data_IF_278622706887
#
_entry.id   IF_278622706887
#
_cell.length_a   1.000
_cell.length_b   1.000
_cell.length_c   1.000
_cell.angle_alpha   90.00
_cell.angle_beta   90.00
_cell.angle_gamma   90.00
#
_symmetry.space_group_name_H-M   'P 1'
#
loop_
_entity.id
_entity.type
_entity.pdbx_description
1 polymer ?
#
# COMPACT_ATOMS: atom_id res chain seq x y z
N UNK A 1 -4.73 15.52 13.99
CA UNK A 1 -4.03 15.09 12.73
C UNK A 1 -3.76 17.15 12.53
N UNK A 2 -2.65 16.86 12.56
CA UNK A 2 -2.04 18.56 11.86
C UNK A 2 -1.82 18.55 10.30
N UNK A 3 -2.66 19.53 9.33
CA UNK A 3 -1.93 19.61 8.12
C UNK A 3 -1.04 21.17 8.17
N UNK A 4 -0.62 21.12 7.01
CA UNK A 4 0.36 22.39 6.62
C UNK A 4 -0.44 22.79 5.44
N UNK A 5 -0.12 24.23 4.95
CA UNK A 5 -0.50 25.04 4.22
C UNK A 5 -0.51 24.29 2.43
N UNK A 6 -0.97 24.30 2.03
CA UNK A 6 -0.96 23.67 0.24
C UNK A 6 0.79 24.26 0.18
N UNK A 7 1.34 23.12 -0.53
CA UNK A 7 3.07 23.84 -1.16
C UNK A 7 2.68 23.26 -2.70
N UNK A 8 2.87 24.15 -3.79
CA UNK A 8 2.98 23.55 -5.02
C UNK A 8 4.47 22.92 -5.50
N UNK A 9 3.81 21.69 -6.05
CA UNK A 9 4.54 20.99 -6.61
C UNK A 9 5.09 21.43 -8.14
N UNK A 10 7.02 20.78 -8.46
CA UNK A 10 7.19 21.01 -9.85
C UNK A 10 6.64 20.60 -11.15
N UNK A 11 5.79 19.55 -10.89
CA UNK A 11 4.66 19.20 -11.95
C UNK A 11 3.61 19.91 -11.69
N UNK A 12 3.07 21.27 -11.34
CA UNK A 12 1.65 21.88 -11.51
C UNK A 12 0.86 21.43 -10.27
N UNK A 13 1.07 20.41 -9.83
CA UNK A 13 0.36 20.11 -8.60
C UNK A 13 0.70 20.55 -7.31
N UNK A 14 0.08 20.28 -6.30
CA UNK A 14 -0.32 20.69 -5.09
C UNK A 14 -0.18 19.29 -3.88
N UNK A 15 0.56 19.93 -2.79
CA UNK A 15 0.62 18.42 -1.68
C UNK A 15 0.10 19.21 -0.09
N UNK A 16 -0.19 18.86 0.44
CA UNK A 16 -0.36 19.02 1.80
C UNK A 16 -0.01 17.49 2.78
N UNK A 17 1.17 18.30 3.67
CA UNK A 17 1.76 17.35 4.83
C UNK A 17 0.50 17.36 5.52
N UNK A 18 0.89 15.93 5.82
CA UNK A 18 -0.11 15.18 7.16
C UNK A 18 0.86 14.53 8.42
N UNK A 19 0.43 15.02 9.75
CA UNK A 19 1.54 14.68 10.69
C UNK A 19 0.32 14.58 11.70
N UNK A 20 1.08 13.96 13.30
CA UNK A 20 0.74 14.02 14.30
C UNK A 20 0.56 15.03 14.85
N UNK A 21 0.09 14.91 16.35
CA UNK A 21 0.45 16.24 17.38
C UNK A 21 2.03 16.26 17.36
N UNK A 22 2.73 15.50 17.36
CA UNK A 22 4.74 15.61 17.50
C UNK A 22 5.36 16.09 16.39
N UNK A 23 4.59 16.43 15.15
CA UNK A 23 4.97 16.28 13.98
C UNK A 23 5.39 15.30 13.06
N UNK A 24 5.73 14.11 13.85
CA UNK A 24 5.85 12.69 13.03
C UNK A 24 5.01 12.34 12.17
N UNK A 25 5.57 11.80 10.86
CA UNK A 25 4.48 11.13 9.74
C UNK A 25 3.86 9.64 10.61
N UNK A 26 2.43 9.45 10.24
CA UNK A 26 1.54 8.22 10.05
C UNK A 26 2.66 7.80 9.28
N UNK A 27 2.79 5.92 9.92
CA UNK A 27 3.28 4.74 9.36
C UNK A 27 2.23 3.48 9.49
N UNK A 28 2.26 2.65 8.43
CA UNK A 28 1.15 1.52 9.19
C UNK A 28 2.06 0.29 8.57
N UNK A 29 1.84 -0.56 9.27
CA UNK A 29 2.01 -1.74 8.97
C UNK A 29 1.04 -2.88 8.38
N UNK A 30 1.07 -3.25 7.03
CA UNK A 30 0.48 -3.88 6.15
C UNK A 30 1.44 -5.25 6.30
N UNK A 31 0.50 -6.21 6.58
CA UNK A 31 0.84 -7.85 6.65
C UNK A 31 -0.08 -9.07 5.68
N UNK A 32 0.65 -9.87 5.17
CA UNK A 32 0.52 -11.03 3.98
C UNK A 32 -0.45 -10.11 3.00
N UNK A 33 0.97 -9.00 2.76
CA UNK A 33 0.02 -8.22 1.30
C UNK A 33 1.11 -9.13 0.02
N UNK A 34 -0.04 -8.78 -0.96
CA UNK A 34 0.49 -9.34 -2.49
C UNK A 34 -0.37 -8.45 -3.08
N UNK A 35 0.91 -8.42 -4.61
CA UNK A 35 0.86 -7.30 -5.55
C UNK A 35 0.61 -8.57 -6.64
N UNK A 36 -0.13 -8.19 -7.29
CA UNK A 36 -0.62 -8.80 -8.87
C UNK A 36 0.55 -8.33 -9.94
N UNK A 37 0.70 -7.11 -9.80
CA UNK A 37 1.60 -6.90 -11.29
C UNK A 37 3.36 -6.52 -10.62
N UNK A 38 3.69 -6.36 -9.30
CA UNK A 38 4.65 -6.26 -8.82
C UNK A 38 4.67 -4.57 -8.92
N UNK A 39 6.46 -4.28 -9.11
CA UNK A 39 6.75 -3.03 -8.88
C UNK A 39 6.32 -2.54 -10.34
N UNK A 40 5.69 -1.35 -10.89
CA UNK A 40 5.58 -0.83 -12.10
C UNK A 40 5.63 0.60 -12.05
N UNK A 41 6.01 1.12 -13.28
CA UNK A 41 6.41 2.39 -13.60
C UNK A 41 7.99 2.32 -14.33
N UNK A 42 7.95 3.68 -15.08
CA UNK A 42 9.82 3.56 -15.65
C UNK A 42 10.05 4.86 -14.77
N UNK A 43 9.48 6.10 -14.84
CA UNK A 43 10.03 7.06 -13.96
C UNK A 43 9.88 7.51 -12.55
N UNK A 44 7.97 7.00 -12.05
CA UNK A 44 7.85 7.13 -10.86
C UNK A 44 7.21 5.33 -10.16
N UNK A 45 8.22 4.52 -10.28
CA UNK A 45 7.86 3.55 -9.17
C UNK A 45 6.86 3.25 -8.42
N UNK A 46 5.84 2.54 -8.76
CA UNK A 46 4.80 2.12 -7.37
C UNK A 46 4.46 1.12 -7.44
N UNK A 47 3.54 0.31 -6.22
CA UNK A 47 2.94 -1.34 -6.32
C UNK A 47 2.01 -0.84 -5.82
N UNK A 48 1.10 -2.10 -6.21
CA UNK A 48 -0.49 -2.12 -5.92
C UNK A 48 -0.50 -2.95 -4.63
N UNK A 49 -0.78 -2.99 -3.60
CA UNK A 49 -0.37 -4.03 -2.56
C UNK A 49 -2.25 -4.17 -2.20
N UNK A 50 -2.31 -5.44 -2.06
CA UNK A 50 -3.82 -5.76 -1.52
C UNK A 50 -3.45 -6.38 -0.11
N UNK A 51 -4.31 -6.32 0.75
CA UNK A 51 -4.02 -6.45 2.47
C UNK A 51 -5.11 -7.35 2.73
N UNK A 52 -4.87 -8.27 3.52
CA UNK A 52 -6.66 -8.48 4.40
C UNK A 52 -6.64 -7.36 4.85
N UNK A 53 -5.88 -6.33 5.85
CA UNK A 53 -5.84 -5.64 6.87
C UNK A 53 -6.53 -4.64 7.18
N UNK A 54 -7.87 -4.42 6.19
CA UNK A 54 -7.99 -2.68 5.77
C UNK A 54 -9.43 -2.41 6.86
N UNK A 55 -9.02 -2.67 8.07
CA UNK A 55 -10.12 -2.28 8.81
C UNK A 55 -10.26 -0.96 9.26
N UNK A 56 -8.81 -0.34 9.22
CA UNK A 56 -8.97 0.96 9.35
C UNK A 56 -9.22 2.44 8.57
N UNK A 57 -8.76 1.95 7.05
CA UNK A 57 -8.58 2.59 6.07
C UNK A 57 -9.61 3.74 5.94
N UNK A 58 -10.96 2.89 6.07
CA UNK A 58 -12.53 3.71 6.02
C UNK A 58 -12.51 4.69 7.02
N UNK A 59 -12.16 4.63 8.14
CA UNK A 59 -12.14 5.49 8.81
C UNK A 59 -11.28 6.70 8.52
N UNK A 60 -10.18 6.50 7.93
CA UNK A 60 -8.87 7.35 7.54
C UNK A 60 -9.62 8.04 6.38
N UNK A 61 -10.26 7.28 5.25
CA UNK A 61 -10.65 8.29 4.55
C UNK A 61 -11.77 9.26 5.21
N UNK A 62 -12.46 8.79 6.11
CA UNK A 62 -13.75 9.84 6.14
C UNK A 62 -13.26 11.07 7.43
N UNK A 63 -11.99 10.74 8.18
CA UNK A 63 -11.48 11.71 8.88
C UNK A 63 -10.72 12.61 7.59
N UNK A 64 -10.64 12.49 6.69
CA UNK A 64 -9.71 12.83 5.20
C UNK A 64 -10.87 14.35 4.54
N UNK A 65 -11.78 13.41 4.62
CA UNK A 65 -13.22 14.13 3.93
C UNK A 65 -13.61 14.94 5.11
N UNK A 66 -13.89 14.83 5.87
CA UNK A 66 -13.88 16.19 7.24
C UNK A 66 -13.18 17.30 7.32
N UNK A 67 -11.78 16.93 7.13
CA UNK A 67 -10.90 17.71 7.05
C UNK A 67 -10.59 18.50 5.87
N UNK A 68 -11.05 18.24 4.54
CA UNK A 68 -11.21 18.56 3.33
C UNK A 68 -12.47 19.43 3.13
N UNK A 69 -13.69 19.35 3.44
CA UNK A 69 -14.64 19.88 3.90
C UNK A 69 -13.99 21.29 4.87
N UNK A 70 -13.75 21.07 6.27
CA UNK A 70 -13.44 22.35 6.83
C UNK A 70 -12.16 23.07 6.49
N UNK A 71 -11.34 22.72 5.86
CA UNK A 71 -10.15 23.49 5.16
C UNK A 71 -10.29 23.99 3.61
N UNK A 72 -11.83 23.54 3.18
CA UNK A 72 -12.01 23.79 1.84
C UNK A 72 -12.12 25.35 0.94
N UNK A 73 -11.65 26.29 1.46
CA UNK A 73 -11.48 27.57 0.99
C UNK A 73 -10.12 27.82 0.77
N UNK A 74 -9.17 26.94 2.24
CA UNK A 74 -7.96 26.87 1.65
C UNK A 74 -7.12 26.48 0.85
N UNK A 75 -7.41 24.92 0.89
CA UNK A 75 -6.82 23.72 -0.05
C UNK A 75 -7.72 23.95 -1.44
N UNK A 76 -9.21 24.59 -1.44
CA UNK A 76 -9.79 24.40 -2.95
C UNK A 76 -9.87 26.03 -3.57
N UNK A 77 -9.37 26.68 -2.61
CA UNK A 77 -9.44 28.17 -2.75
C UNK A 77 -11.58 28.63 -3.23
N UNK A 78 -12.26 27.79 -2.38
CA UNK A 78 -13.27 27.94 -2.28
C UNK A 78 -14.26 27.44 -1.28
N UNK A 79 -15.04 27.90 -0.67
CA UNK A 79 -16.09 26.95 0.43
C UNK A 79 -16.81 25.94 -0.94
N UNK A 80 -16.50 24.77 0.28
CA UNK A 80 -17.57 23.15 -0.77
C UNK A 80 -17.80 22.69 0.18
N UNK A 81 -19.24 21.89 -0.09
CA UNK A 81 -19.88 20.77 0.69
C UNK A 81 -19.21 19.57 0.69
N UNK A 82 -19.95 18.95 1.71
CA UNK A 82 -19.11 17.44 1.65
C UNK A 82 -19.29 16.70 -0.14
N UNK A 83 -20.59 16.53 -0.41
CA UNK A 83 -20.83 16.20 -1.46
C UNK A 83 -19.75 16.86 -2.96
N UNK A 84 -19.46 17.51 -2.83
CA UNK A 84 -19.09 18.15 -3.70
C UNK A 84 -17.21 17.29 -3.37
N UNK A 85 -16.88 17.87 -2.23
CA UNK A 85 -16.09 17.44 -1.67
C UNK A 85 -15.38 15.88 -2.16
N UNK A 86 -16.35 14.95 -1.95
CA UNK A 86 -16.76 13.76 -2.04
C UNK A 86 -16.34 13.27 -3.20
N UNK A 87 -17.11 13.74 -4.30
CA UNK A 87 -16.62 13.92 -5.52
C UNK A 87 -15.27 14.12 -6.35
N UNK A 88 -14.60 14.35 -5.85
CA UNK A 88 -13.66 14.72 -5.92
C UNK A 88 -12.62 13.71 -5.54
N UNK A 89 -12.55 13.36 -3.92
CA UNK A 89 -12.05 12.90 -3.33
C UNK A 89 -11.53 11.20 -4.32
N UNK A 90 -10.28 10.94 -4.16
CA UNK A 90 -9.89 9.29 -4.39
C UNK A 90 -9.66 8.40 -3.68
N UNK A 91 -10.32 7.21 -3.21
CA UNK A 91 -10.38 6.60 -1.57
C UNK A 91 -8.91 5.73 -1.94
N UNK A 92 -8.50 5.52 -0.36
CA UNK A 92 -7.23 4.77 -0.41
C UNK A 92 -7.34 3.45 -1.02
N UNK A 93 -7.89 2.83 -0.63
CA UNK A 93 -8.64 1.19 -0.89
C UNK A 93 -9.05 1.60 -2.86
N UNK A 94 -8.83 1.66 -4.22
CA UNK A 94 -9.36 1.17 -5.42
C UNK A 94 -9.43 -0.08 -5.85
N UNK A 95 -10.33 -0.89 -5.23
CA UNK A 95 -10.12 -2.64 -6.13
C UNK A 95 -9.87 -3.06 -4.82
N UNK A 96 -9.57 -2.88 -3.53
CA UNK A 96 -9.20 -3.58 -2.11
C UNK A 96 -7.63 -3.42 -2.61
N UNK A 97 -7.14 -2.45 -3.44
CA UNK A 97 -5.80 -1.99 -3.19
C UNK A 97 -5.25 -1.00 -3.02
N UNK A 98 -4.38 -0.93 -2.30
CA UNK A 98 -3.38 0.33 -2.18
C UNK A 98 -2.13 0.53 -3.08
N UNK A 99 -2.33 2.03 -3.63
CA UNK A 99 -1.19 2.43 -4.77
C UNK A 99 -0.37 3.03 -3.47
N UNK A 100 0.77 2.24 -3.79
CA UNK A 100 2.08 3.26 -2.71
C UNK A 100 2.96 3.15 -3.58
N UNK A 101 3.87 4.73 -3.48
CA UNK A 101 4.94 4.62 -4.43
C UNK A 101 5.77 3.90 -3.76
N UNK A 102 6.79 3.51 -4.54
CA UNK A 102 8.27 3.04 -4.48
C UNK A 102 9.49 3.57 -4.37
N UNK A 103 10.31 4.67 -3.74
CA UNK A 103 11.31 5.72 -3.89
C UNK A 103 12.59 4.97 -4.25
N UNK A 104 12.11 5.52 -5.15
CA UNK A 104 14.67 5.32 -5.81
C UNK A 104 15.29 6.24 -5.74
N UNK A 105 16.12 5.58 -5.10
CA UNK A 105 17.67 6.81 -5.07
C UNK A 105 17.78 7.11 -6.91
N UNK A 106 18.06 8.57 -6.97
CA UNK A 106 18.04 8.57 -8.52
C UNK A 106 19.15 8.85 -9.25
N UNK A 107 20.43 8.14 -8.46
CA UNK A 107 21.61 8.27 -8.53
C UNK A 107 22.00 6.55 -8.78
N UNK A 108 21.37 6.01 -7.73
CA UNK A 108 21.74 4.30 -8.02
C UNK A 108 21.12 3.58 -8.84
N UNK A 109 19.67 4.20 -8.91
CA UNK A 109 18.23 3.74 -9.49
C UNK A 109 17.68 2.36 -8.55
N UNK A 110 18.16 2.51 -7.14
CA UNK A 110 17.84 1.24 -6.11
C UNK A 110 17.00 1.35 -5.19
N UNK A 111 16.12 1.02 -4.80
CA UNK A 111 15.14 0.78 -3.51
C UNK A 111 15.65 1.78 -2.48
N UNK A 112 15.42 3.03 -2.34
CA UNK A 112 15.55 3.52 -1.38
C UNK A 112 14.89 3.28 -0.03
N UNK A 113 14.82 2.07 0.29
CA UNK A 113 14.28 1.41 1.55
C UNK A 113 15.00 -0.04 2.16
N UNK A 114 14.05 -0.41 3.04
CA UNK A 114 14.57 -1.91 3.71
C UNK A 114 14.11 -3.34 3.30
N UNK A 115 14.66 -4.17 2.42
CA UNK A 115 14.07 -5.09 1.69
C UNK A 115 14.75 -6.63 2.50
N UNK A 116 13.96 -7.58 3.54
CA UNK A 116 13.96 -8.39 4.00
C UNK A 116 13.65 -9.80 3.96
N UNK A 117 14.64 -10.99 4.14
CA UNK A 117 13.71 -12.11 4.36
C UNK A 117 12.98 -12.49 5.49
N UNK A 118 12.75 -13.67 5.40
CA UNK A 118 12.14 -14.45 7.24
C UNK A 118 12.79 -14.48 7.91
N UNK A 119 14.09 -14.75 7.87
CA UNK A 119 15.10 -14.56 8.63
C UNK A 119 15.60 -12.99 9.38
N UNK A 120 14.84 -12.14 8.71
CA UNK A 120 15.24 -10.69 9.28
C UNK A 120 16.70 -10.08 8.34
N UNK A 121 17.55 -10.80 7.42
CA UNK A 121 18.57 -10.54 6.31
C UNK A 121 18.43 -9.21 5.50
N UNK A 122 19.15 -8.46 5.59
CA UNK A 122 19.00 -7.48 4.22
C UNK A 122 19.03 -8.31 2.90
N UNK A 123 17.85 -7.86 1.73
CA UNK A 123 18.56 -8.60 0.68
C UNK A 123 18.14 -7.30 -0.43
N UNK A 124 18.19 -7.60 -1.38
CA UNK A 124 17.93 -6.52 -3.05
C UNK A 124 16.53 -6.80 -3.07
N UNK A 125 15.73 -5.31 -3.57
CA UNK A 125 14.43 -5.63 -4.44
C UNK A 125 14.50 -6.42 -5.41
N UNK A 126 15.35 -6.52 -6.40
CA UNK A 126 15.30 -6.64 -7.58
C UNK A 126 15.73 -8.16 -7.87
N UNK A 127 15.67 -8.90 -6.34
CA UNK A 127 16.27 -10.45 -6.07
C UNK A 127 15.00 -11.02 -5.88
N UNK A 128 13.72 -10.19 -5.41
CA UNK A 128 12.70 -10.25 -4.82
C UNK A 128 11.46 -10.37 -6.17
N UNK A 129 10.39 -11.52 -6.02
CA UNK A 129 9.29 -11.69 -6.71
C UNK A 129 8.00 -10.80 -6.27
N UNK A 130 7.43 -9.53 -5.51
CA UNK A 130 6.61 -9.07 -5.12
C UNK A 130 5.42 -9.69 -6.13
N UNK A 131 5.06 -10.18 -6.91
CA UNK A 131 4.07 -10.52 -8.16
C UNK A 131 3.95 -11.95 -7.52
N UNK A 132 4.93 -12.26 -7.19
CA UNK A 132 4.76 -14.17 -6.58
C UNK A 132 4.74 -14.25 -5.57
N UNK A 133 5.59 -13.79 -4.33
CA UNK A 133 5.65 -13.83 -3.03
C UNK A 133 4.47 -13.08 -2.26
N UNK A 134 4.36 -13.22 -1.11
CA UNK A 134 4.02 -13.17 -0.01
C UNK A 134 5.01 -11.83 0.63
N UNK A 135 4.33 -10.54 1.54
CA UNK A 135 5.02 -10.30 1.86
C UNK A 135 4.22 -8.94 3.32
N UNK A 136 5.29 -8.35 3.97
CA UNK A 136 4.93 -7.34 4.86
C UNK A 136 5.28 -6.16 4.60
N UNK A 137 4.58 -5.16 4.47
CA UNK A 137 5.22 -3.69 4.47
C UNK A 137 4.81 -2.49 5.25
N UNK A 138 5.71 -1.79 5.48
CA UNK A 138 5.77 -0.47 5.64
C UNK A 138 5.64 0.50 4.90
N UNK A 139 4.53 1.01 5.32
CA UNK A 139 4.14 2.03 4.58
C UNK A 139 4.45 3.53 5.22
N UNK A 140 4.18 4.93 4.33
CA UNK A 140 4.23 6.03 5.47
C UNK A 140 3.11 6.86 4.72
N UNK A 141 2.46 7.37 5.48
CA UNK A 141 1.57 8.77 4.44
C UNK A 141 2.57 9.47 4.15
N UNK A 142 3.04 10.43 3.14
CA UNK A 142 3.44 11.51 2.75
C UNK A 142 2.93 12.77 2.56
N UNK A 143 1.05 12.65 2.39
CA UNK A 143 0.51 14.06 2.77
C UNK A 143 -1.04 13.67 1.22
N UNK A 144 -1.49 14.75 1.52
CA UNK A 144 -2.50 14.90 0.67
C UNK A 144 -2.04 15.71 -0.74
N UNK A 145 -2.24 15.01 -1.74
CA UNK A 145 -1.92 15.19 -3.53
C UNK A 145 -3.43 15.91 -3.96
N UNK A 146 -3.46 17.17 -4.58
CA UNK A 146 -3.68 17.83 -5.54
C UNK A 146 -3.54 17.81 -6.80
N UNK A 147 -4.78 17.14 -7.75
CA UNK A 147 -4.72 17.52 -9.32
C UNK A 147 -6.00 18.25 -9.31
N UNK A 148 -5.89 18.84 -10.75
CA UNK A 148 -7.11 19.15 -11.41
C UNK A 148 -8.36 18.18 -11.10
N UNK A 149 -9.36 18.65 -10.35
CA UNK A 149 -10.61 18.16 -10.03
C UNK A 149 -10.55 16.28 -9.27
N UNK A 150 -9.75 16.18 -8.85
CA UNK A 150 -9.28 15.28 -7.64
C UNK A 150 -8.13 15.30 -6.95
N UNK A 151 -8.39 14.63 -5.85
CA UNK A 151 -7.58 14.79 -4.41
C UNK A 151 -7.24 13.68 -3.68
N UNK A 152 -6.49 12.61 -2.97
CA UNK A 152 -6.53 11.75 -2.48
C UNK A 152 -5.28 11.69 -1.56
N UNK A 153 -4.74 10.56 -0.69
CA UNK A 153 -3.54 10.47 -0.38
C UNK A 153 -2.52 9.63 -0.90
N UNK A 154 -1.41 10.40 -0.34
CA UNK A 154 -0.17 9.70 -1.40
C UNK A 154 0.48 9.32 -0.16
N UNK A 155 1.27 7.87 -0.26
CA UNK A 155 1.62 6.75 0.59
C UNK A 155 3.36 6.35 -0.29
N UNK A 156 4.04 6.37 0.81
CA UNK A 156 5.79 5.70 0.35
C UNK A 156 5.92 4.41 0.90
N UNK A 157 6.36 3.79 0.25
CA UNK A 157 6.72 2.10 0.92
C UNK A 157 8.04 2.26 2.00
N UNK A 158 8.07 2.09 3.23
CA UNK A 158 9.69 2.17 3.43
C UNK A 158 10.68 0.74 3.37
N UNK A 159 9.53 -0.27 3.70
CA UNK A 159 10.19 -1.50 4.23
C UNK A 159 9.14 -2.27 3.56
N UNK A 160 9.64 -3.73 3.06
CA UNK A 160 9.35 -4.91 2.66
C UNK A 160 10.11 -5.95 3.78
N UNK A 161 8.69 -7.11 3.89
CA UNK A 161 9.88 -8.25 4.65
C UNK A 161 9.06 -9.61 3.47
N UNK A 162 9.99 -10.18 2.93
CA UNK A 162 9.49 -11.43 2.11
C UNK A 162 8.79 -12.55 2.85
N UNK A 163 8.17 -13.13 2.33
CA UNK A 163 7.70 -14.53 3.12
C UNK A 163 8.05 -15.26 1.55
N UNK A 164 8.87 -16.33 1.52
CA UNK A 164 8.82 -17.10 0.38
C UNK A 164 7.55 -17.94 0.37
N UNK A 165 6.73 -18.44 -0.57
CA UNK A 165 5.67 -19.49 -0.39
C UNK A 165 6.63 -20.98 0.21
N UNK A 166 6.40 -21.47 1.01
CA UNK A 166 6.35 -22.67 1.00
C UNK A 166 6.15 -23.85 -0.25
N UNK A 167 6.91 -24.06 -1.26
CA UNK A 167 6.34 -25.39 -2.25
C UNK A 167 6.50 -26.52 -1.50
N UNK A 168 4.97 -27.69 -1.19
CA UNK A 168 5.11 -28.61 -0.95
C UNK A 168 6.34 -29.38 -2.22
N UNK A 169 7.38 -29.96 -1.44
CA UNK A 169 8.78 -30.35 -2.18
C UNK A 169 7.99 -32.07 -2.16
N UNK A 170 7.35 -32.68 -1.69
CA UNK A 170 6.30 -33.90 -2.04
C UNK A 170 5.21 -34.09 -2.06
N UNK A 171 4.90 -35.30 -2.53
CA UNK A 171 3.56 -35.66 -2.87
C UNK A 171 2.88 -35.80 -1.47
N UNK A 172 1.70 -34.85 -1.47
CA UNK A 172 0.96 -34.44 -0.43
C UNK A 172 -0.22 -35.03 -0.24
N UNK A 173 -0.81 -35.67 -1.46
CA UNK A 173 -2.17 -36.78 -1.41
C UNK A 173 -1.65 -37.80 -0.79
N UNK A 174 -2.98 -38.23 -0.01
CA UNK A 174 -2.77 -39.43 0.48
C UNK A 174 -3.72 -40.51 -0.63
N UNK A 175 -2.94 -41.24 -1.58
CA UNK A 175 -3.13 -42.42 -2.06
C UNK A 175 -4.53 -43.27 -0.90
N UNK A 176 -5.68 -43.14 -1.57
CA UNK A 176 -6.53 -44.24 -1.11
C UNK A 176 -6.08 -45.73 -1.62
N UNK A 177 -5.72 -46.21 -0.06
CA UNK A 177 -5.22 -47.60 0.32
C UNK A 177 -6.63 -48.37 0.03
N UNK A 178 -7.27 -49.11 -1.72
CA UNK A 178 -8.31 -49.80 -1.86
C UNK A 178 -8.12 -50.98 -0.51
N UNK A 179 -8.44 -50.68 0.28
CA UNK A 179 -8.65 -52.05 1.19
C UNK A 179 -9.50 -53.41 0.57
N UNK A 180 -9.46 -54.07 -0.40
CA UNK A 180 -10.27 -54.61 -0.89
C UNK A 180 -9.65 -56.09 -0.06
N UNK A 181 -9.75 -56.36 1.12
CA UNK A 181 -9.66 -57.81 1.65
C UNK A 181 -10.80 -58.51 1.14
N UNK A 182 -11.11 -59.25 0.19
CA UNK A 182 -11.98 -60.37 -0.13
C UNK A 182 -11.25 -61.15 0.87
N UNK A 183 -12.28 -61.71 2.09
CA UNK A 183 -12.01 -62.74 3.04
C UNK A 183 -13.75 -63.64 2.31
N UNK A 184 -12.80 -64.62 1.55
CA UNK A 184 -13.74 -66.03 1.18
C UNK A 184 -13.99 -67.08 2.25
N UNK A 185 -15.20 -67.45 2.73
CA UNK A 185 -15.69 -68.50 3.52
C UNK A 185 -15.22 -69.69 3.23
N UNK A 186 -14.28 -70.44 3.63
CA UNK A 186 -14.64 -72.12 3.56
C UNK A 186 -15.33 -72.70 4.59
#
# INVERSE_FOLDING_TARGET
MRTSCPRSNTNGGQTVCVCNAKDEKYTFNLSRCVSQEGIIGEAKKSIKVETRNSIHVECLDEIILDHAVKNSSEWFGKSMDRVTVQRMYKPILNNKSWRVRVPIDDVTGSFNGGVFNNNNDRINIDDVRLETEMFDAVIQLVGIYFIPGEFGLSWKLLQVKVHPRTLLCAYAFNSDEDDTSDAEPN
#
